data_IF_161483869185
#
_entry.id   IF_161483869185
#
_cell.length_a   1.000
_cell.length_b   1.000
_cell.length_c   1.000
_cell.angle_alpha   90.00
_cell.angle_beta   90.00
_cell.angle_gamma   90.00
#
_symmetry.space_group_name_H-M   'P 1'
#
loop_
_entity.id
_entity.type
_entity.pdbx_description
1 polymer ?
#
# COMPACT_ATOMS: atom_id res chain seq x y z
N UNK A 1 -21.02 -40.78 29.11
CA UNK A 1 -19.64 -39.77 29.87
C UNK A 1 -18.84 -39.94 28.44
N UNK A 2 -18.56 -40.74 28.08
CA UNK A 2 -17.48 -40.31 26.95
C UNK A 2 -18.07 -39.52 25.59
N UNK A 3 -19.26 -39.20 25.27
CA UNK A 3 -20.19 -38.60 24.85
C UNK A 3 -19.95 -36.88 24.77
N UNK A 4 -20.16 -36.53 26.05
CA UNK A 4 -19.90 -35.32 26.52
C UNK A 4 -18.22 -35.05 26.55
N UNK A 5 -17.50 -35.19 26.99
CA UNK A 5 -16.28 -35.06 26.78
C UNK A 5 -15.90 -34.95 25.13
N UNK A 6 -16.40 -35.69 23.87
CA UNK A 6 -16.04 -35.25 22.51
C UNK A 6 -16.57 -34.08 22.10
N UNK A 7 -17.87 -33.78 22.86
CA UNK A 7 -18.55 -32.80 23.02
C UNK A 7 -18.33 -31.57 23.28
N UNK A 8 -17.63 -31.54 23.87
CA UNK A 8 -16.26 -30.23 24.48
C UNK A 8 -15.57 -30.19 23.60
N UNK A 9 -14.61 -30.74 23.57
CA UNK A 9 -14.12 -31.38 22.78
C UNK A 9 -13.82 -30.23 21.29
N UNK A 10 -14.90 -30.98 20.40
CA UNK A 10 -15.73 -30.54 19.00
C UNK A 10 -15.50 -28.41 19.31
N UNK A 11 -16.14 -28.50 20.51
CA UNK A 11 -16.98 -27.04 20.95
C UNK A 11 -15.84 -26.23 21.18
N UNK A 12 -15.00 -26.72 21.63
CA UNK A 12 -13.21 -26.25 22.18
C UNK A 12 -12.84 -25.67 20.70
N UNK A 13 -12.60 -26.89 19.88
CA UNK A 13 -12.00 -26.77 18.28
C UNK A 13 -12.78 -25.63 17.35
N UNK A 14 -14.07 -25.67 17.49
CA UNK A 14 -15.23 -24.82 16.77
C UNK A 14 -14.81 -23.54 17.34
N UNK A 15 -14.72 -22.88 18.53
CA UNK A 15 -14.62 -21.92 18.95
C UNK A 15 -12.65 -21.32 18.89
N UNK A 16 -11.79 -22.31 18.84
CA UNK A 16 -10.63 -22.32 18.65
C UNK A 16 -10.53 -21.44 16.79
N UNK A 17 -10.91 -22.10 15.98
CA UNK A 17 -11.22 -22.12 14.49
C UNK A 17 -11.75 -20.65 14.30
N UNK A 18 -12.86 -20.05 15.05
CA UNK A 18 -13.67 -18.65 14.69
C UNK A 18 -12.39 -17.71 15.22
N UNK A 19 -11.95 -18.07 16.09
CA UNK A 19 -10.81 -17.05 16.62
C UNK A 19 -9.66 -16.73 15.78
N UNK A 20 -9.25 -17.91 15.21
CA UNK A 20 -8.15 -17.92 14.10
C UNK A 20 -8.83 -17.31 12.55
N UNK A 21 -9.53 -17.53 12.18
CA UNK A 21 -11.00 -16.85 10.94
C UNK A 21 -10.32 -15.51 11.28
N UNK A 22 -11.38 -14.90 12.65
CA UNK A 22 -11.38 -13.67 12.87
C UNK A 22 -9.85 -12.93 13.04
N UNK A 23 -9.21 -13.39 13.36
CA UNK A 23 -7.53 -13.21 13.34
C UNK A 23 -7.02 -12.44 12.07
N UNK A 24 -7.38 -13.90 10.85
CA UNK A 24 -6.68 -13.60 9.67
C UNK A 24 -7.64 -12.46 8.92
N UNK A 25 -9.22 -12.24 9.00
CA UNK A 25 -9.90 -11.56 8.69
C UNK A 25 -9.13 -9.69 9.07
N UNK A 26 -8.75 -9.75 10.60
CA UNK A 26 -8.31 -8.24 11.23
C UNK A 26 -6.79 -8.37 10.37
N UNK A 27 -6.31 -9.20 10.17
CA UNK A 27 -4.70 -9.49 9.54
C UNK A 27 -5.18 -8.58 8.11
N UNK A 28 -5.88 -9.23 7.05
CA UNK A 28 -6.09 -8.84 5.67
C UNK A 28 -6.73 -6.98 5.90
N UNK A 29 -7.83 -7.43 6.67
CA UNK A 29 -7.94 -5.78 6.93
C UNK A 29 -6.98 -4.87 6.90
N UNK A 30 -6.31 -5.28 7.79
CA UNK A 30 -4.96 -4.10 8.14
C UNK A 30 -4.12 -4.21 7.25
N UNK A 31 -4.17 -5.34 6.24
CA UNK A 31 -2.97 -4.90 4.98
C UNK A 31 -3.70 -4.04 3.75
N UNK A 32 -5.17 -4.10 4.04
CA UNK A 32 -5.71 -3.12 3.28
C UNK A 32 -5.50 -1.94 3.15
N UNK A 33 -5.74 -1.37 4.80
CA UNK A 33 -5.39 -0.21 5.17
C UNK A 33 -4.20 0.40 5.00
N UNK A 34 -3.04 -0.25 5.83
CA UNK A 34 -1.79 -0.30 5.16
C UNK A 34 -1.58 0.31 3.83
N UNK A 35 -1.93 -0.81 2.97
CA UNK A 35 -1.82 -0.52 1.31
C UNK A 35 -2.70 1.05 0.72
N UNK A 36 -3.55 1.66 1.83
CA UNK A 36 -4.23 2.64 1.01
C UNK A 36 -3.33 3.85 2.17
N UNK A 37 -2.91 3.79 3.20
CA UNK A 37 -2.21 4.72 3.61
C UNK A 37 -0.62 4.99 2.87
N UNK A 38 -0.49 4.16 2.39
CA UNK A 38 0.74 3.64 1.59
C UNK A 38 0.45 5.11 0.18
N UNK A 39 -0.52 4.43 -0.31
CA UNK A 39 -0.87 5.23 -1.23
C UNK A 39 -1.27 6.26 -1.35
N UNK A 40 -2.00 6.46 -0.29
CA UNK A 40 -2.40 8.26 0.35
C UNK A 40 -1.24 9.21 0.41
N UNK A 41 -0.31 8.47 1.29
CA UNK A 41 1.08 8.98 1.59
C UNK A 41 2.13 9.48 0.19
N UNK A 42 1.94 8.43 -0.31
CA UNK A 42 2.58 8.30 -1.90
C UNK A 42 2.41 9.81 -2.45
N UNK A 43 0.76 10.01 -3.08
CA UNK A 43 -0.09 10.75 -3.61
C UNK A 43 0.45 12.58 -2.44
N UNK A 44 0.31 12.15 -1.79
CA UNK A 44 0.81 13.64 -0.99
C UNK A 44 2.58 13.76 -1.01
N UNK A 45 3.02 13.26 -1.28
CA UNK A 45 4.55 13.20 -0.87
C UNK A 45 4.26 14.36 -2.59
N UNK A 46 4.05 13.74 -3.76
CA UNK A 46 4.13 13.88 -4.74
C UNK A 46 3.56 14.96 -5.24
N UNK A 47 2.39 15.32 -4.53
CA UNK A 47 1.41 16.82 -4.38
C UNK A 47 2.28 17.92 -3.26
N UNK A 48 2.99 17.66 -2.60
CA UNK A 48 3.71 18.66 -1.88
C UNK A 48 5.02 18.83 -2.40
N UNK A 49 5.80 18.14 -3.11
CA UNK A 49 6.99 18.87 -3.84
C UNK A 49 6.96 19.18 -5.10
N UNK A 50 8.42 20.21 -4.93
CA UNK A 50 8.54 21.37 -5.94
C UNK A 50 8.29 20.75 -7.43
N UNK A 51 7.86 20.99 -8.06
CA UNK A 51 6.89 20.96 -9.67
C UNK A 51 8.34 20.75 -10.55
N UNK A 52 9.39 21.50 -9.86
CA UNK A 52 10.66 21.88 -10.71
C UNK A 52 11.93 21.15 -10.29
N UNK A 53 11.25 19.86 -9.40
CA UNK A 53 12.21 19.07 -8.81
C UNK A 53 12.15 17.61 -8.86
N UNK A 54 12.34 17.28 -10.01
CA UNK A 54 12.28 15.67 -10.67
C UNK A 54 12.16 15.28 -10.01
N UNK A 55 13.56 14.87 -9.59
CA UNK A 55 14.41 13.72 -8.85
C UNK A 55 13.32 13.77 -7.28
N UNK A 56 12.63 14.78 -6.75
CA UNK A 56 11.99 14.27 -5.44
C UNK A 56 10.97 13.90 -5.75
N UNK A 57 10.44 14.30 -6.59
CA UNK A 57 8.83 13.86 -7.45
C UNK A 57 8.66 11.68 -7.63
N UNK A 58 10.01 11.36 -7.73
CA UNK A 58 10.35 10.28 -8.05
C UNK A 58 11.09 9.93 -6.40
N UNK A 59 10.62 10.71 -5.91
CA UNK A 59 11.23 10.04 -4.06
C UNK A 59 12.68 9.87 -4.05
N UNK A 60 13.74 10.39 -4.76
CA UNK A 60 15.21 10.37 -4.23
C UNK A 60 15.17 11.51 -3.64
N UNK A 61 16.70 11.54 -3.02
CA UNK A 61 16.82 12.70 -1.51
C UNK A 61 17.97 14.28 -2.76
N UNK A 62 17.15 14.67 -2.22
CA UNK A 62 18.30 16.36 -3.18
C UNK A 62 19.91 15.94 -2.48
N UNK A 63 20.40 15.93 -3.91
CA UNK A 63 21.46 15.45 -4.14
C UNK A 63 21.82 14.17 -4.87
N UNK A 64 21.33 13.37 -4.57
CA UNK A 64 20.97 12.00 -5.39
C UNK A 64 21.17 12.32 -6.75
N UNK A 65 22.22 11.17 -7.41
CA UNK A 65 22.07 11.14 -9.13
C UNK A 65 21.92 9.95 -9.53
N UNK A 66 20.54 9.24 -9.14
CA UNK A 66 20.36 7.94 -9.88
C UNK A 66 20.40 7.97 -11.00
N UNK A 67 20.80 6.57 -11.40
CA UNK A 67 20.89 5.87 -12.85
C UNK A 67 19.40 6.20 -13.64
N UNK A 68 19.98 5.59 -15.12
CA UNK A 68 18.05 5.67 -15.61
C UNK A 68 17.82 4.59 -15.19
N UNK A 69 18.02 3.40 -14.98
CA UNK A 69 17.60 2.26 -14.30
C UNK A 69 17.10 2.55 -13.02
N UNK A 70 17.49 3.47 -12.18
CA UNK A 70 16.84 3.68 -11.13
C UNK A 70 15.99 4.52 -10.69
N UNK A 71 15.82 5.49 -11.95
CA UNK A 71 14.98 6.64 -12.19
C UNK A 71 13.57 5.82 -12.88
N UNK A 72 13.51 4.47 -13.58
CA UNK A 72 12.76 3.45 -14.40
C UNK A 72 12.04 2.42 -13.44
N UNK A 73 12.85 2.31 -12.65
CA UNK A 73 12.64 1.42 -11.49
C UNK A 73 11.48 2.47 -10.39
N UNK A 74 11.85 3.30 -9.96
CA UNK A 74 11.40 4.50 -9.07
C UNK A 74 9.89 4.90 -9.91
N UNK A 75 9.84 5.07 -11.31
CA UNK A 75 8.74 5.58 -11.62
C UNK A 75 7.83 4.49 -11.59
N UNK A 76 7.98 3.16 -11.92
CA UNK A 76 7.39 2.34 -12.38
C UNK A 76 6.46 1.77 -11.18
N UNK A 77 7.32 1.78 -9.89
CA UNK A 77 6.79 1.58 -8.28
C UNK A 77 5.78 2.30 -7.76
N UNK A 78 6.07 3.52 -7.97
CA UNK A 78 5.36 5.12 -8.13
C UNK A 78 4.50 5.39 -8.71
N UNK A 79 4.45 4.76 -10.08
CA UNK A 79 3.41 4.79 -10.91
C UNK A 79 1.99 3.61 -10.21
N UNK A 80 2.52 2.76 -9.94
CA UNK A 80 1.55 1.57 -9.01
C UNK A 80 0.66 2.20 -8.07
N UNK A 81 1.44 2.70 -7.30
CA UNK A 81 0.99 3.37 -5.74
C UNK A 81 0.20 4.69 -5.91
N UNK A 82 0.01 5.69 -6.99
CA UNK A 82 -0.41 6.90 -7.26
C UNK A 82 -1.50 6.57 -8.51
N UNK A 83 -1.81 5.18 -8.94
CA UNK A 83 -2.47 5.23 -10.15
C UNK A 83 -3.80 4.94 -9.51
N UNK A 84 -5.01 6.91 -9.85
CA UNK A 84 -6.39 6.61 -10.18
C UNK A 84 -6.97 5.50 -10.12
N UNK A 85 -6.98 4.42 -11.11
CA UNK A 85 -7.15 3.20 -10.68
C UNK A 85 -7.55 2.32 -9.21
N UNK A 86 -6.41 2.16 -8.84
CA UNK A 86 -6.52 2.03 -7.46
C UNK A 86 -6.17 2.55 -6.30
N UNK A 87 -6.32 3.87 -6.53
CA UNK A 87 -5.88 4.75 -5.74
C UNK A 87 -7.06 5.97 -5.59
N UNK A 88 -8.02 5.74 -4.64
CA UNK A 88 -9.17 6.40 -4.03
C UNK A 88 -9.04 7.87 -4.19
N UNK A 89 -7.98 8.24 -4.21
CA UNK A 89 -7.25 10.28 -3.54
C UNK A 89 -7.55 10.61 -4.69
N UNK A 90 -8.58 12.32 -4.21
CA UNK A 90 -8.82 13.26 -5.10
C UNK A 90 -7.35 13.93 -5.97
N UNK A 91 -6.37 13.99 -5.32
CA UNK A 91 -5.14 14.14 -6.08
C UNK A 91 -4.60 13.24 -6.84
N UNK A 92 -4.98 11.28 -6.78
CA UNK A 92 -4.58 10.72 -7.11
C UNK A 92 -3.84 10.90 -9.33
N UNK A 93 -4.80 11.66 -10.00
CA UNK A 93 -4.50 11.64 -10.98
C UNK A 93 -3.59 12.64 -11.06
N UNK A 94 -3.80 14.08 -10.77
CA UNK A 94 -2.39 14.97 -10.53
C UNK A 94 -1.22 14.40 -9.86
N UNK A 95 -1.05 13.57 -9.29
CA UNK A 95 -0.03 13.09 -8.90
C UNK A 95 0.72 12.39 -9.95
N UNK A 96 -0.23 11.55 -10.64
CA UNK A 96 0.34 10.27 -11.61
C UNK A 96 0.76 11.24 -12.90
N UNK A 97 0.45 12.22 -13.06
CA UNK A 97 0.89 13.58 -14.17
C UNK A 97 1.85 13.81 -13.71
N UNK A 98 2.50 14.04 -12.18
CA UNK A 98 3.70 14.34 -11.64
C UNK A 98 4.36 13.80 -12.55
N UNK A 99 4.44 12.16 -11.85
CA UNK A 99 5.24 11.20 -12.05
C UNK A 99 5.29 11.24 -13.36
N UNK A 100 4.32 11.18 -14.00
CA UNK A 100 4.73 11.08 -15.72
C UNK A 100 6.06 11.93 -16.34
N UNK A 101 5.59 13.20 -15.90
CA UNK A 101 6.11 14.48 -16.18
C UNK A 101 7.46 14.69 -15.81
N UNK A 102 7.79 13.88 -14.77
CA UNK A 102 9.20 14.16 -14.02
C UNK A 102 10.12 12.92 -14.53
N UNK A 103 9.43 11.65 -15.47
CA UNK A 103 10.16 10.78 -16.20
C UNK A 103 10.85 10.62 -17.41
N UNK A 104 9.63 11.83 -17.83
CA UNK A 104 10.28 11.81 -19.65
C UNK A 104 11.02 13.34 -19.75
#
# INVERSE_FOLDING_TARGET
>A
RQAAARQAVAEAAARQEAVRRGELERQHQLHQQQVADEQAGAVARVMGSVSTDARQILGFSRGSTPTTGECTKAFRQLSKLVHPDKNTAPEAEEAFKRVHAAYV
#
